data_IF_180018392279
#
_entry.id   IF_180018392279
#
_cell.length_a   1.000
_cell.length_b   1.000
_cell.length_c   1.000
_cell.angle_alpha   90.00
_cell.angle_beta   90.00
_cell.angle_gamma   90.00
#
_symmetry.space_group_name_H-M   'P 1'
#
loop_
_entity.id
_entity.type
_entity.pdbx_description
1 polymer ?
#
# COMPACT_ATOMS: atom_id res chain seq x y z
N UNK A 1 -30.20 25.47 10.94
CA UNK A 1 -29.42 26.03 12.22
C UNK A 1 -29.43 24.83 13.63
N UNK A 2 -30.44 23.98 14.46
CA UNK A 2 -29.81 23.16 14.77
C UNK A 2 -29.44 22.13 14.84
N UNK A 3 -29.33 21.53 13.47
CA UNK A 3 -28.43 20.27 12.46
C UNK A 3 -26.90 21.28 12.89
N UNK A 4 -26.66 22.24 11.83
CA UNK A 4 -25.43 22.54 12.11
C UNK A 4 -24.54 23.09 13.89
N UNK A 5 -25.31 23.34 14.34
CA UNK A 5 -25.35 23.65 15.67
C UNK A 5 -24.79 22.16 16.86
N UNK A 6 -25.39 21.02 16.25
CA UNK A 6 -25.07 20.09 16.48
C UNK A 6 -24.23 19.30 15.99
N UNK A 7 -23.65 19.61 14.72
CA UNK A 7 -22.75 19.37 14.11
C UNK A 7 -21.23 19.94 14.92
N UNK A 8 -21.44 20.99 14.96
CA UNK A 8 -20.19 22.04 15.62
C UNK A 8 -20.00 21.38 16.87
N UNK A 9 -21.10 21.13 18.03
CA UNK A 9 -21.21 20.68 19.38
C UNK A 9 -20.20 19.54 19.43
N UNK A 10 -20.94 18.67 18.54
CA UNK A 10 -20.23 17.13 18.38
C UNK A 10 -18.70 17.36 17.60
N UNK A 11 -18.29 17.79 16.83
CA UNK A 11 -17.11 18.09 16.55
C UNK A 11 -15.90 18.75 17.55
N UNK A 12 -16.41 19.61 18.13
CA UNK A 12 -15.85 20.53 18.60
C UNK A 12 -15.45 19.99 20.49
N UNK A 13 -16.64 19.15 20.82
CA UNK A 13 -16.25 17.71 21.67
C UNK A 13 -15.27 16.52 21.23
N UNK A 14 -15.68 16.06 20.00
CA UNK A 14 -14.79 15.47 19.37
C UNK A 14 -13.21 15.96 19.66
N UNK A 15 -12.74 17.28 18.97
CA UNK A 15 -11.74 17.95 18.86
C UNK A 15 -11.02 17.97 20.38
N UNK A 16 -12.30 18.29 21.20
CA UNK A 16 -11.89 18.44 22.60
C UNK A 16 -10.81 17.32 23.05
N UNK A 17 -12.10 16.02 23.28
CA UNK A 17 -12.03 15.01 23.60
C UNK A 17 -10.06 14.55 22.73
N UNK A 18 -9.99 14.63 21.77
CA UNK A 18 -8.38 14.40 20.81
C UNK A 18 -7.29 15.07 21.87
N UNK A 19 -7.68 16.59 22.14
CA UNK A 19 -6.56 17.38 22.32
C UNK A 19 -6.34 16.52 23.94
N UNK A 20 -7.51 16.50 24.64
CA UNK A 20 -6.79 15.86 26.19
C UNK A 20 -6.35 14.80 25.86
N UNK A 21 -6.63 14.07 25.20
CA UNK A 21 -5.71 12.41 24.94
C UNK A 21 -4.62 12.45 24.18
N UNK A 22 -4.19 13.61 23.38
CA UNK A 22 -2.89 14.25 22.80
C UNK A 22 -2.36 14.80 24.03
N UNK A 23 -2.68 15.23 24.97
CA UNK A 23 -2.02 16.57 26.24
C UNK A 23 -1.52 15.81 27.29
N UNK A 24 -2.29 14.04 27.33
CA UNK A 24 -1.95 13.10 28.04
C UNK A 24 -0.44 12.34 27.60
N UNK A 25 -0.52 12.63 26.54
CA UNK A 25 0.79 11.77 25.94
C UNK A 25 2.11 12.23 26.12
N UNK A 26 3.18 11.59 27.00
CA UNK A 26 4.24 11.91 27.54
C UNK A 26 5.04 11.31 26.05
N UNK A 27 5.85 12.71 25.50
CA UNK A 27 6.83 12.63 24.57
C UNK A 27 8.35 12.97 25.02
N UNK A 28 8.93 12.01 23.97
CA UNK A 28 10.17 11.55 24.38
C UNK A 28 11.00 10.54 25.19
N UNK A 29 10.20 9.86 25.73
CA UNK A 29 9.94 8.41 26.55
C UNK A 29 9.43 7.74 26.13
N UNK A 30 10.13 6.22 26.05
CA UNK A 30 9.93 5.35 24.50
C UNK A 30 9.37 4.23 26.03
N UNK A 31 8.06 4.00 26.01
CA UNK A 31 7.24 3.21 27.29
C UNK A 31 7.57 2.11 26.53
N UNK A 32 7.18 1.59 25.23
CA UNK A 32 6.93 1.04 24.65
C UNK A 32 8.32 -0.08 24.46
N UNK A 33 8.16 -1.41 25.31
CA UNK A 33 9.03 -2.38 25.19
C UNK A 33 9.26 -3.39 24.15
N UNK A 34 7.96 -3.38 23.34
CA UNK A 34 7.73 -4.16 22.03
C UNK A 34 8.82 -2.92 21.22
N UNK A 35 8.51 -2.03 20.78
CA UNK A 35 9.62 -0.86 19.95
C UNK A 35 10.90 -1.20 20.45
N UNK A 36 11.38 -1.27 21.41
CA UNK A 36 12.70 -1.31 21.30
C UNK A 36 13.07 -2.44 21.47
N UNK A 37 12.46 -4.21 21.30
CA UNK A 37 12.66 -5.44 20.92
C UNK A 37 12.95 -5.09 19.30
N UNK A 38 12.33 -4.97 18.94
CA UNK A 38 11.79 -4.88 17.33
C UNK A 38 12.81 -4.29 16.56
N UNK A 39 13.36 -2.99 17.26
CA UNK A 39 14.33 -2.42 17.37
C UNK A 39 15.85 -2.81 17.32
N UNK A 40 15.87 -3.60 18.12
CA UNK A 40 17.34 -4.48 18.31
C UNK A 40 17.42 -5.68 17.50
N UNK A 41 16.58 -6.33 17.24
CA UNK A 41 16.49 -7.82 16.96
C UNK A 41 16.23 -7.96 15.36
N UNK A 42 15.35 -7.13 14.64
CA UNK A 42 14.59 -6.95 13.27
C UNK A 42 15.40 -7.07 11.91
N UNK A 43 17.04 -6.43 12.23
CA UNK A 43 18.09 -6.48 11.00
C UNK A 43 18.42 -7.98 11.14
N UNK A 44 18.47 -8.86 12.53
CA UNK A 44 18.88 -9.93 12.43
C UNK A 44 18.09 -11.30 11.57
N UNK A 45 16.79 -10.74 12.34
CA UNK A 45 15.68 -11.50 12.21
C UNK A 45 14.92 -11.80 10.79
N UNK A 46 14.52 -10.42 10.33
CA UNK A 46 13.91 -10.26 8.89
C UNK A 46 15.18 -9.85 7.94
N UNK A 47 16.12 -10.06 8.38
CA UNK A 47 17.29 -8.92 7.23
C UNK A 47 17.15 -8.08 6.21
N UNK A 48 16.46 -6.98 7.24
CA UNK A 48 16.35 -5.29 7.28
C UNK A 48 16.48 -4.54 7.64
N UNK A 49 16.85 -3.41 7.13
CA UNK A 49 17.38 -2.15 8.56
C UNK A 49 16.35 -1.30 8.24
N UNK A 50 15.74 -1.14 6.80
CA UNK A 50 14.13 -0.80 7.06
C UNK A 50 13.32 -1.72 8.14
N UNK A 51 13.21 -0.83 9.31
CA UNK A 51 12.23 -1.45 10.80
C UNK A 51 10.49 -1.13 10.25
N UNK A 52 9.94 -0.31 9.79
CA UNK A 52 8.79 -0.07 9.04
C UNK A 52 8.75 -1.54 8.32
N UNK A 53 9.66 -1.34 7.46
CA UNK A 53 9.34 -2.96 6.00
C UNK A 53 9.70 -3.96 6.97
N UNK A 54 10.43 -4.08 8.12
CA UNK A 54 10.51 -4.95 9.14
C UNK A 54 8.99 -5.55 10.10
N UNK A 55 8.65 -4.49 10.39
CA UNK A 55 7.48 -4.89 11.21
C UNK A 55 6.51 -5.26 10.27
N UNK A 56 6.33 -3.95 8.99
CA UNK A 56 4.60 -4.19 8.23
C UNK A 56 5.03 -6.01 7.65
N UNK A 57 5.71 -6.33 7.00
CA UNK A 57 6.13 -7.44 6.50
C UNK A 57 6.67 -8.80 6.95
N UNK A 58 7.49 -8.49 7.76
CA UNK A 58 8.05 -9.51 8.37
C UNK A 58 7.22 -9.87 9.71
N UNK A 59 6.85 -8.92 10.70
CA UNK A 59 6.16 -9.09 12.09
C UNK A 59 4.60 -9.41 11.92
N UNK A 60 4.26 -8.50 10.63
CA UNK A 60 2.76 -7.78 10.33
C UNK A 60 1.98 -7.98 9.66
N UNK A 61 3.03 -8.97 8.45
CA UNK A 61 2.59 -9.52 6.87
C UNK A 61 1.21 -9.86 7.09
N UNK A 62 0.61 -10.85 8.07
CA UNK A 62 -0.82 -11.08 7.89
C UNK A 62 -2.05 -9.84 7.62
N UNK A 63 -1.54 -8.53 8.60
CA UNK A 63 -2.28 -7.43 8.38
C UNK A 63 -2.17 -6.72 6.71
N UNK A 64 -0.91 -6.87 6.03
CA UNK A 64 -0.91 -6.61 5.06
C UNK A 64 -1.55 -7.08 3.79
N UNK A 65 -1.14 -8.63 4.34
CA UNK A 65 -2.40 -9.37 3.24
C UNK A 65 -3.69 -9.08 3.51
N UNK A 66 -3.73 -8.43 4.81
CA UNK A 66 -5.61 -7.78 5.06
C UNK A 66 -5.76 -6.38 3.83
N UNK A 67 -4.51 -5.78 3.64
CA UNK A 67 -4.56 -4.98 3.23
C UNK A 67 -4.98 -4.78 1.59
N UNK A 68 -4.06 -5.54 1.13
CA UNK A 68 -4.31 -5.77 -0.21
C UNK A 68 -5.52 -6.64 -0.48
N UNK A 69 -5.87 -7.50 -0.09
CA UNK A 69 -7.12 -8.06 -0.23
C UNK A 69 -7.91 -7.25 0.04
N UNK A 70 -8.13 -5.85 0.88
CA UNK A 70 -9.28 -4.62 0.71
C UNK A 70 -8.82 -4.17 -0.60
N UNK A 71 -7.89 -3.71 -0.92
CA UNK A 71 -7.52 -2.98 -2.35
C UNK A 71 -7.75 -3.50 -3.59
N UNK A 72 -7.61 -5.21 -3.32
CA UNK A 72 -8.40 -5.83 -4.75
C UNK A 72 -9.70 -5.95 -4.45
N UNK A 73 -10.28 -5.86 -3.35
CA UNK A 73 -11.66 -6.02 -3.28
C UNK A 73 -12.29 -4.48 -4.00
N UNK A 74 -12.31 -3.44 -3.89
CA UNK A 74 -12.36 -2.47 -3.88
C UNK A 74 -12.31 -2.31 -5.53
N UNK A 75 -11.30 -2.40 -5.78
CA UNK A 75 -10.83 -2.46 -7.49
C UNK A 75 -11.70 -2.94 -8.26
N UNK A 76 -11.83 -4.48 -7.76
CA UNK A 76 -13.06 -5.31 -8.45
C UNK A 76 -14.40 -5.07 -8.13
N UNK A 77 -15.10 -4.26 -7.26
CA UNK A 77 -16.45 -4.23 -6.41
C UNK A 77 -16.45 -2.28 -7.40
N UNK A 78 -15.54 -1.75 -7.78
CA UNK A 78 -15.62 -0.52 -8.85
C UNK A 78 -15.47 -0.82 -10.02
N UNK A 79 -15.11 -1.88 -10.57
CA UNK A 79 -14.86 -2.60 -11.81
C UNK A 79 -16.21 -3.14 -12.07
N UNK A 80 -16.79 -3.43 -11.56
CA UNK A 80 -18.05 -4.02 -11.33
C UNK A 80 -18.68 -3.04 -11.14
N UNK A 81 -19.06 -1.79 -10.76
CA UNK A 81 -20.22 -1.17 -10.67
C UNK A 81 -20.31 -0.13 -11.87
N UNK A 82 -18.61 0.19 -12.22
CA UNK A 82 -18.64 1.48 -13.13
C UNK A 82 -18.32 0.31 -14.91
N UNK A 83 -18.00 -1.14 -14.49
CA UNK A 83 -17.83 -1.27 -16.08
C UNK A 83 -18.64 -1.86 -16.80
N UNK A 84 -19.96 -1.19 -17.03
CA UNK A 84 -20.17 -0.87 -18.41
C UNK A 84 -19.54 -0.60 -19.44
N UNK A 85 -19.81 -1.44 -20.52
CA UNK A 85 -19.36 -1.06 -21.79
C UNK A 85 -19.70 0.27 -22.44
N UNK A 86 -19.20 1.01 -22.07
CA UNK A 86 -19.15 2.53 -23.09
C UNK A 86 -19.34 2.06 -24.25
N UNK A 87 -20.66 2.01 -24.89
CA UNK A 87 -20.66 1.93 -26.20
C UNK A 87 -19.78 3.15 -27.27
N UNK A 88 -19.26 2.23 -28.33
CA UNK A 88 -18.70 4.03 -29.15
C UNK A 88 -18.55 4.82 -28.35
N UNK A 89 -17.48 5.99 -28.39
CA UNK A 89 -16.75 7.14 -28.47
C UNK A 89 -18.21 8.12 -28.38
N UNK A 90 -17.93 8.97 -27.34
CA UNK A 90 -17.33 10.25 -27.02
C UNK A 90 -15.34 10.31 -26.77
N UNK A 91 -15.70 9.93 -27.92
CA UNK A 91 -13.94 10.13 -27.76
C UNK A 91 -13.53 11.54 -27.18
N UNK A 92 -13.38 11.57 -25.57
CA UNK A 92 -12.83 12.29 -24.75
C UNK A 92 -11.45 13.27 -25.91
N UNK A 93 -11.50 14.24 -26.03
CA UNK A 93 -10.65 15.04 -26.70
C UNK A 93 -9.37 14.89 -26.00
N UNK A 94 -8.00 14.81 -26.64
CA UNK A 94 -6.88 14.19 -26.42
C UNK A 94 -6.78 15.52 -25.40
N UNK A 95 -5.53 15.33 -24.33
CA UNK A 95 -4.82 16.20 -23.96
C UNK A 95 -4.29 17.79 -24.14
N UNK A 96 -3.77 18.38 -23.79
CA UNK A 96 -3.36 19.38 -24.24
C UNK A 96 -1.84 19.53 -24.71
N UNK A 97 -1.18 19.82 -25.39
CA UNK A 97 0.05 19.46 -25.81
C UNK A 97 1.05 19.33 -24.32
N UNK A 98 0.81 20.22 -23.50
CA UNK A 98 1.44 20.33 -21.83
C UNK A 98 1.49 18.79 -21.56
N UNK A 99 0.32 18.46 -21.44
CA UNK A 99 0.23 17.27 -20.41
C UNK A 99 0.17 16.16 -21.71
N UNK A 100 0.07 16.06 -22.91
CA UNK A 100 0.81 14.87 -24.18
C UNK A 100 2.58 15.38 -23.44
N UNK A 101 2.85 16.03 -23.69
CA UNK A 101 4.62 16.18 -23.61
C UNK A 101 4.84 15.67 -22.38
N UNK A 102 4.18 16.17 -21.31
CA UNK A 102 4.64 15.58 -19.82
C UNK A 102 4.34 14.13 -19.49
N UNK A 103 2.82 14.30 -20.13
CA UNK A 103 2.98 12.45 -20.15
C UNK A 103 4.27 11.38 -20.75
N UNK A 104 4.44 11.95 -22.02
CA UNK A 104 5.48 10.88 -22.56
C UNK A 104 6.79 10.75 -21.66
N UNK A 105 7.06 12.30 -20.79
CA UNK A 105 8.39 12.42 -20.23
C UNK A 105 8.75 11.93 -19.09
N UNK A 106 7.23 12.06 -18.02
CA UNK A 106 7.02 11.42 -17.03
C UNK A 106 6.93 9.83 -16.45
N UNK A 107 6.37 9.71 -17.68
CA UNK A 107 6.13 8.18 -17.99
C UNK A 107 7.27 7.46 -17.62
N UNK A 108 8.36 6.92 -18.47
CA UNK A 108 9.89 6.44 -18.07
C UNK A 108 10.28 6.81 -16.47
N UNK A 109 10.35 7.96 -16.28
CA UNK A 109 10.51 8.72 -15.28
C UNK A 109 9.81 7.81 -14.03
N UNK A 110 8.99 7.88 -13.81
CA UNK A 110 7.87 7.09 -12.72
C UNK A 110 8.36 5.63 -12.97
N UNK A 111 8.62 5.30 -13.55
CA UNK A 111 8.46 3.80 -13.71
C UNK A 111 10.27 3.71 -12.89
N UNK A 112 10.82 4.38 -13.54
CA UNK A 112 12.30 4.23 -12.54
C UNK A 112 12.60 4.52 -11.35
N UNK A 113 11.18 5.76 -10.82
CA UNK A 113 11.08 5.73 -9.59
C UNK A 113 10.37 5.22 -8.79
N UNK A 114 9.24 4.52 -9.32
CA UNK A 114 8.69 3.61 -8.90
C UNK A 114 9.43 2.14 -8.52
N UNK A 115 9.67 1.42 -9.09
CA UNK A 115 11.34 0.12 -9.31
C UNK A 115 11.99 0.73 -8.20
N UNK A 116 12.68 1.63 -8.34
CA UNK A 116 13.86 1.83 -7.69
C UNK A 116 13.14 2.22 -6.10
N UNK A 117 11.82 2.43 -5.90
CA UNK A 117 11.51 2.31 -4.46
C UNK A 117 11.30 1.01 -3.87
N UNK A 118 10.76 0.28 -4.77
CA UNK A 118 10.50 -1.19 -4.45
C UNK A 118 11.46 -1.83 -4.08
N UNK A 119 12.69 -1.97 -5.12
CA UNK A 119 13.85 -2.43 -4.82
C UNK A 119 14.76 -2.03 -3.59
N UNK A 120 14.53 -0.96 -3.14
CA UNK A 120 15.23 -0.20 -2.12
C UNK A 120 14.67 -0.62 -0.61
N UNK A 121 13.65 -0.98 -0.67
CA UNK A 121 12.41 -0.40 0.07
C UNK A 121 13.26 -0.96 1.75
N UNK A 122 14.00 -1.87 1.55
CA UNK A 122 14.69 -2.83 2.89
C UNK A 122 16.03 -1.56 3.50
N UNK A 123 16.15 -0.72 2.37
CA UNK A 123 17.14 0.00 3.07
C UNK A 123 16.13 1.49 3.17
N UNK A 124 15.71 2.31 2.04
CA UNK A 124 15.27 3.68 2.46
C UNK A 124 13.90 3.24 2.53
N UNK A 125 13.40 4.66 3.17
CA UNK A 125 11.75 4.94 3.42
C UNK A 125 11.29 4.70 2.09
N UNK A 126 10.71 3.53 2.38
CA UNK A 126 9.15 3.49 0.98
C UNK A 126 8.65 1.63 1.25
N UNK A 127 8.73 0.66 0.00
CA UNK A 127 8.67 -0.39 -0.22
C UNK A 127 7.64 -0.51 -1.44
N UNK A 128 6.25 -1.69 -1.61
CA UNK A 128 5.78 -2.33 -2.03
C UNK A 128 4.93 -1.29 -2.39
N UNK A 129 4.23 -0.69 -1.32
CA UNK A 129 3.00 0.20 -2.00
C UNK A 129 3.05 1.79 -2.57
N UNK A 130 3.95 2.47 -1.79
CA UNK A 130 3.94 3.83 -2.21
C UNK A 130 5.03 3.58 -3.67
N UNK A 131 5.49 2.65 -4.03
CA UNK A 131 6.36 2.38 -5.25
C UNK A 131 5.14 2.26 -6.17
N UNK A 132 4.29 1.03 -5.69
CA UNK A 132 3.08 0.79 -6.56
C UNK A 132 2.47 1.89 -7.03
N UNK A 133 1.76 2.83 -6.39
CA UNK A 133 1.28 3.65 -6.55
C UNK A 133 2.03 4.48 -7.43
N UNK A 134 3.32 5.13 -7.00
CA UNK A 134 3.98 5.56 -8.40
C UNK A 134 3.85 5.11 -9.35
N UNK A 135 3.81 3.35 -9.48
CA UNK A 135 4.18 2.45 -11.07
C UNK A 135 2.00 3.01 -11.20
N UNK A 136 1.12 2.98 -11.00
CA UNK A 136 -0.14 3.21 -10.67
C UNK A 136 -0.59 4.51 -11.64
N UNK A 137 0.35 5.74 -11.33
CA UNK A 137 0.38 6.77 -11.55
C UNK A 137 1.22 6.58 -12.76
N UNK A 138 2.32 6.06 -13.15
CA UNK A 138 3.07 6.25 -14.45
C UNK A 138 2.43 5.88 -15.55
N UNK A 139 0.61 4.64 -15.57
CA UNK A 139 0.12 4.39 -16.27
C UNK A 139 -0.95 5.09 -16.41
N UNK A 140 -1.59 6.24 -15.08
CA UNK A 140 -2.73 6.45 -15.52
C UNK A 140 -2.54 7.78 -16.00
N UNK A 141 -1.05 8.14 -16.09
CA UNK A 141 -0.84 9.93 -16.84
C UNK A 141 -0.97 10.11 -18.45
N UNK A 142 -0.56 8.73 -18.98
CA UNK A 142 -0.64 8.21 -20.24
C UNK A 142 -2.44 8.50 -20.82
N UNK A 143 -3.29 7.35 -19.98
CA UNK A 143 -4.37 7.24 -20.30
C UNK A 143 -5.58 8.30 -20.16
N UNK A 144 -5.10 9.65 -19.10
CA UNK A 144 -5.43 10.86 -19.17
C UNK A 144 -4.94 11.93 -20.65
N UNK A 145 -3.63 11.21 -21.24
CA UNK A 145 -3.23 12.33 -22.07
C UNK A 145 -4.19 12.08 -22.92
N UNK A 146 -4.23 10.75 -23.33
CA UNK A 146 -4.61 9.98 -24.85
C UNK A 146 -5.82 8.97 -24.24
N UNK A 147 -6.98 9.67 -23.74
CA UNK A 147 -8.25 8.55 -23.48
C UNK A 147 -8.83 7.58 -24.39
N UNK A 148 -8.49 7.76 -25.71
CA UNK A 148 -8.67 6.72 -27.00
C UNK A 148 -7.66 5.39 -26.44
N UNK A 149 -6.19 5.56 -25.39
CA UNK A 149 -5.83 4.68 -25.79
C UNK A 149 -5.97 3.37 -25.09
N UNK A 150 -6.20 1.76 -25.84
CA UNK A 150 -6.34 0.97 -24.53
C UNK A 150 -5.51 0.50 -24.11
N UNK A 151 -5.39 0.02 -22.88
CA UNK A 151 -4.78 -1.30 -21.98
C UNK A 151 -5.14 -2.67 -22.49
N UNK A 152 -4.25 -2.93 -22.76
CA UNK A 152 -4.20 -4.68 -22.56
C UNK A 152 -5.29 -5.25 -21.16
N UNK A 153 -6.26 -5.10 -20.99
CA UNK A 153 -7.24 -5.44 -19.74
C UNK A 153 -6.98 -6.39 -19.66
N UNK A 154 -6.77 -7.40 -20.44
CA UNK A 154 -6.34 -8.91 -20.27
C UNK A 154 -4.96 -9.03 -19.71
N UNK A 155 -4.40 -8.74 -20.23
CA UNK A 155 -2.87 -8.30 -19.71
C UNK A 155 -2.30 -7.89 -18.12
N UNK A 156 -3.25 -6.51 -18.06
CA UNK A 156 -3.20 -6.35 -16.17
C UNK A 156 -4.36 -7.05 -15.33
N UNK A 157 -4.95 -7.81 -15.73
CA UNK A 157 -5.74 -8.41 -15.00
C UNK A 157 -4.89 -9.56 -14.56
N UNK A 158 -4.40 -10.33 -15.80
CA UNK A 158 -3.22 -11.17 -14.92
C UNK A 158 -2.49 -11.06 -14.22
N UNK A 159 -1.80 -10.02 -14.69
CA UNK A 159 -0.37 -9.64 -14.05
C UNK A 159 -1.12 -8.95 -12.36
N UNK A 160 -2.23 -8.47 -12.22
CA UNK A 160 -2.97 -8.15 -11.34
C UNK A 160 -2.86 -9.80 -9.54
N UNK A 161 -3.80 -10.64 -10.66
CA UNK A 161 -3.94 -11.50 -10.29
C UNK A 161 -3.03 -12.65 -9.91
N UNK A 162 -1.87 -12.29 -11.21
CA UNK A 162 -0.66 -13.21 -10.81
C UNK A 162 0.05 -12.68 -9.41
N UNK A 163 0.66 -10.91 -9.11
CA UNK A 163 1.40 -10.69 -8.10
C UNK A 163 0.06 -10.68 -6.50
N UNK A 164 -1.32 -11.09 -6.71
CA UNK A 164 -1.93 -11.18 -5.53
C UNK A 164 -2.06 -12.79 -5.19
N UNK A 165 -1.68 -13.57 -6.07
CA UNK A 165 -1.87 -14.81 -6.20
C UNK A 165 0.03 -15.48 -5.55
N UNK A 166 0.85 -14.91 -5.78
CA UNK A 166 1.90 -14.51 -5.92
C UNK A 166 2.28 -14.63 -4.28
N UNK A 167 1.86 -13.54 -3.52
CA UNK A 167 2.08 -12.76 -2.23
C UNK A 167 1.28 -13.72 -1.26
N UNK A 168 -0.03 -14.82 -1.43
CA UNK A 168 -0.37 -15.87 -1.02
C UNK A 168 0.38 -16.87 -0.84
N UNK A 169 1.01 -17.32 -2.59
CA UNK A 169 1.89 -18.60 -2.33
C UNK A 169 3.01 -18.08 -1.08
N UNK A 170 3.75 -17.13 -1.16
CA UNK A 170 4.78 -17.00 -0.82
C UNK A 170 4.60 -17.23 1.07
N UNK A 171 3.80 -16.46 1.27
CA UNK A 171 3.03 -17.15 2.81
C UNK A 171 2.70 -17.66 2.95
N UNK A 172 2.04 -18.96 2.13
CA UNK A 172 2.16 -20.75 2.36
C UNK A 172 2.97 -21.41 2.23
N UNK A 173 3.97 -20.99 1.91
CA UNK A 173 5.21 -21.62 1.67
C UNK A 173 6.36 -21.33 3.32
N UNK A 174 5.82 -20.22 3.57
CA UNK A 174 6.38 -19.65 4.73
C UNK A 174 5.83 -20.92 6.11
N UNK A 175 4.32 -20.63 5.93
CA UNK A 175 3.83 -21.35 6.82
C UNK A 175 4.03 -23.03 6.80
N UNK A 176 4.26 -23.53 5.30
CA UNK A 176 5.03 -24.81 5.03
C UNK A 176 6.08 -25.27 6.00
N UNK A 177 7.39 -23.98 5.48
CA UNK A 177 8.39 -24.51 6.23
C UNK A 177 8.56 -24.34 8.08
N UNK A 178 7.52 -23.19 8.32
CA UNK A 178 6.91 -23.39 9.70
C UNK A 178 6.81 -24.38 10.83
N UNK A 179 5.77 -25.54 9.83
CA UNK A 179 5.27 -26.30 10.75
C UNK A 179 6.11 -27.99 11.32
N UNK A 180 7.29 -27.32 10.62
CA UNK A 180 8.32 -28.64 10.90
C UNK A 180 9.62 -28.67 11.98
N UNK A 181 8.72 -27.30 12.65
CA UNK A 181 10.55 -27.28 13.95
C UNK A 181 9.83 -27.17 14.86
N UNK A 182 10.64 -28.03 16.07
CA UNK A 182 10.34 -28.64 17.51
C UNK A 182 9.93 -27.15 18.22
N UNK A 183 9.15 -27.89 18.77
CA UNK A 183 8.76 -26.33 20.47
C UNK A 183 9.71 -26.10 21.00
N UNK A 184 11.25 -25.84 20.90
CA UNK A 184 12.28 -25.92 22.15
C UNK A 184 13.09 -24.76 21.45
N UNK A 185 12.70 -23.75 20.10
CA UNK A 185 13.68 -22.80 19.61
C UNK A 185 12.39 -21.33 19.63
N UNK A 186 12.31 -20.56 20.79
CA UNK A 186 11.46 -19.38 21.18
C UNK A 186 12.24 -18.18 20.46
N UNK A 187 13.71 -18.56 19.87
CA UNK A 187 13.47 -17.84 18.45
C UNK A 187 13.24 -17.11 17.46
N UNK A 188 12.22 -18.91 16.72
CA UNK A 188 11.55 -18.44 15.74
C UNK A 188 10.25 -17.92 15.86
N UNK A 189 9.57 -18.40 16.63
CA UNK A 189 8.18 -17.61 17.31
C UNK A 189 7.64 -16.33 17.15
N UNK A 190 8.54 -15.18 17.32
CA UNK A 190 8.49 -13.60 17.89
C UNK A 190 8.31 -13.05 16.49
N UNK A 191 8.22 -14.09 14.95
CA UNK A 191 7.64 -13.55 13.69
C UNK A 191 5.90 -13.72 13.34
N UNK A 192 5.25 -13.96 14.17
CA UNK A 192 3.94 -13.92 14.15
C UNK A 192 3.39 -12.60 14.84
#
# INVERSE_FOLDING_TARGET
MMRNLASLLFAGGLGFLLCVLVGGLDFGNLPMVAGGLIQSEAPAQVGTANIVTAVVLGYRGIDTLGELSILFASAAAAGLVLGRRRTAADKEPEGGFILRAGGDLLFPLLLVVGFYIIFHGHLTPGGGFQGGVILAAAFFLPLLARPGSSLNHAGLSFIEGLAGAGFILIGLWALWQGGGVPATDVRARCAW
#
